data_IF_442996795778
#
_entry.id   IF_442996795778
#
_cell.length_a   1.000
_cell.length_b   1.000
_cell.length_c   1.000
_cell.angle_alpha   90.00
_cell.angle_beta   90.00
_cell.angle_gamma   90.00
#
_symmetry.space_group_name_H-M   'P 1'
#
loop_
_entity.id
_entity.type
_entity.pdbx_description
1 polymer ?
#
# COMPACT_ATOMS: atom_id res chain seq x y z
N UNK A 1 7.48 12.64 15.75
CA UNK A 1 7.40 10.68 15.21
C UNK A 1 7.51 10.53 13.79
N UNK A 2 8.63 10.21 13.64
CA UNK A 2 8.96 9.79 12.06
C UNK A 2 7.40 8.52 11.40
N UNK A 3 6.84 9.39 10.83
CA UNK A 3 5.84 8.22 9.75
C UNK A 3 6.46 7.46 8.45
N UNK A 4 6.61 6.26 8.38
CA UNK A 4 6.98 5.43 7.27
C UNK A 4 6.07 4.98 6.39
N UNK A 5 6.10 5.00 5.47
CA UNK A 5 5.35 5.17 3.67
C UNK A 5 6.01 3.63 2.85
N UNK A 6 5.61 2.69 2.53
CA UNK A 6 5.41 2.10 2.00
C UNK A 6 4.82 1.75 0.61
N UNK A 7 5.10 2.04 -0.79
CA UNK A 7 4.20 2.05 -1.23
C UNK A 7 4.99 0.15 -2.45
N UNK A 8 3.71 -0.35 -2.80
CA UNK A 8 3.81 -1.70 -2.92
C UNK A 8 4.04 -1.32 -4.47
N UNK A 9 4.88 -1.68 -5.45
CA UNK A 9 5.30 -0.96 -7.18
C UNK A 9 5.39 -2.38 -7.91
N UNK A 10 6.19 -3.63 -7.09
CA UNK A 10 6.27 -4.38 -7.73
C UNK A 10 5.22 -5.22 -8.21
N UNK A 11 5.51 -6.73 -8.64
CA UNK A 11 4.20 -7.58 -9.20
C UNK A 11 3.88 -7.54 -10.45
N UNK A 12 3.08 -8.67 -10.63
CA UNK A 12 2.50 -8.94 -11.96
C UNK A 12 2.01 -8.16 -12.79
N UNK A 13 2.52 -7.12 -13.90
CA UNK A 13 2.00 -6.24 -14.56
C UNK A 13 1.74 -6.95 -15.91
N UNK A 14 1.53 -8.02 -16.47
CA UNK A 14 1.40 -8.76 -17.47
C UNK A 14 0.34 -8.18 -18.57
N UNK A 15 -1.15 -8.03 -17.76
CA UNK A 15 -2.10 -7.93 -18.18
C UNK A 15 -2.20 -6.26 -18.83
N UNK A 16 -1.35 -5.55 -18.03
CA UNK A 16 -1.31 -3.99 -18.46
C UNK A 16 -0.78 -3.56 -19.41
N UNK A 17 0.84 -4.55 -19.74
CA UNK A 17 1.30 -4.21 -20.88
C UNK A 17 2.53 -3.46 -20.34
N UNK A 18 2.68 -2.63 -19.35
CA UNK A 18 3.59 -1.64 -18.80
C UNK A 18 3.47 -2.06 -17.53
N UNK A 19 4.76 -1.55 -16.65
CA UNK A 19 4.30 -2.00 -14.96
C UNK A 19 3.41 -0.39 -14.56
N UNK A 20 2.55 -1.40 -13.50
CA UNK A 20 1.49 -0.50 -12.94
C UNK A 20 1.71 0.90 -12.88
N UNK A 21 3.15 1.07 -11.92
CA UNK A 21 3.87 2.37 -10.97
C UNK A 21 3.99 3.26 -12.39
N UNK A 22 4.12 2.85 -13.86
CA UNK A 22 4.79 3.62 -14.36
C UNK A 22 3.44 4.02 -15.66
N UNK A 23 2.51 3.87 -15.24
CA UNK A 23 1.35 4.02 -15.84
C UNK A 23 0.91 5.90 -15.72
N UNK A 24 0.44 6.10 -16.91
CA UNK A 24 0.32 7.71 -17.03
C UNK A 24 -1.19 7.99 -16.42
N UNK A 25 -1.28 9.05 -15.08
CA UNK A 25 -1.78 9.28 -13.75
C UNK A 25 -2.00 11.27 -13.72
N UNK A 26 -3.14 11.62 -14.68
CA UNK A 26 -2.89 12.99 -15.07
C UNK A 26 -1.64 13.32 -15.73
N UNK A 27 -0.62 14.02 -14.78
CA UNK A 27 0.35 14.79 -15.72
C UNK A 27 2.03 13.83 -15.69
N UNK A 28 1.91 12.86 -14.44
CA UNK A 28 2.59 11.99 -13.65
C UNK A 28 2.57 10.68 -14.20
N UNK A 29 3.46 9.76 -13.68
CA UNK A 29 3.01 8.23 -13.20
C UNK A 29 2.53 7.94 -11.85
N UNK A 30 1.76 7.13 -12.19
CA UNK A 30 0.69 6.54 -11.07
C UNK A 30 1.60 6.98 -9.45
N UNK A 31 2.58 6.17 -9.30
CA UNK A 31 3.59 6.33 -8.45
C UNK A 31 4.36 7.70 -8.23
N UNK A 32 4.66 8.48 -9.21
CA UNK A 32 4.69 9.59 -8.83
C UNK A 32 3.47 10.43 -7.40
N UNK A 33 2.41 9.93 -8.84
CA UNK A 33 1.22 10.86 -7.85
C UNK A 33 0.73 10.62 -6.99
N UNK A 34 0.80 8.74 -6.39
CA UNK A 34 0.45 8.88 -4.94
C UNK A 34 1.55 9.43 -4.09
N UNK A 35 2.88 9.19 -4.63
CA UNK A 35 4.15 9.87 -4.14
C UNK A 35 3.93 11.14 -3.53
N UNK A 36 3.69 12.05 -4.59
CA UNK A 36 3.23 13.77 -4.06
C UNK A 36 1.82 13.94 -2.78
N UNK A 37 0.96 12.55 -3.31
CA UNK A 37 -0.28 13.14 -2.32
C UNK A 37 0.34 12.88 -0.87
N UNK A 38 1.13 11.80 -0.53
CA UNK A 38 1.37 11.21 0.75
C UNK A 38 2.44 11.97 0.94
N UNK A 39 3.60 12.59 0.50
CA UNK A 39 5.03 13.21 1.12
C UNK A 39 4.33 14.38 1.97
N UNK A 40 3.52 15.52 1.63
CA UNK A 40 3.25 16.05 3.21
C UNK A 40 3.13 15.39 4.59
N UNK A 41 2.54 14.07 4.81
CA UNK A 41 1.85 13.29 5.65
C UNK A 41 2.92 12.27 6.18
N UNK A 42 4.17 11.77 5.48
CA UNK A 42 4.67 11.24 5.72
C UNK A 42 6.33 11.12 5.73
N UNK A 43 7.49 11.47 6.79
CA UNK A 43 8.20 11.52 6.63
C UNK A 43 9.61 10.87 6.01
N UNK A 44 9.10 9.64 5.66
CA UNK A 44 9.99 8.54 4.74
C UNK A 44 9.34 7.49 3.78
N UNK A 45 9.34 7.37 2.75
CA UNK A 45 8.85 6.67 1.96
C UNK A 45 9.76 5.89 1.30
N UNK A 46 9.71 4.79 0.71
CA UNK A 46 10.30 3.56 0.56
C UNK A 46 9.05 2.91 -0.66
N UNK A 47 9.84 2.61 -1.68
CA UNK A 47 9.41 2.12 -2.96
C UNK A 47 9.23 0.61 -3.28
N UNK A 48 8.73 -0.70 -2.83
CA UNK A 48 8.79 -1.88 -2.82
C UNK A 48 8.99 -2.16 -4.64
N UNK A 49 10.44 -2.63 -5.07
CA UNK A 49 10.34 -2.86 -6.52
C UNK A 49 10.44 -4.51 -6.64
N UNK A 50 10.68 -4.75 -8.09
CA UNK A 50 10.90 -6.45 -7.99
C UNK A 50 11.98 -6.00 -8.17
N UNK A 51 13.04 -5.74 -8.87
CA UNK A 51 14.09 -5.20 -8.82
C UNK A 51 14.84 -3.69 -8.87
N UNK A 52 15.93 -3.50 -7.89
CA UNK A 52 16.65 -2.46 -7.87
C UNK A 52 16.71 -1.49 -9.13
N UNK A 53 16.44 0.00 -8.93
CA UNK A 53 16.77 0.77 -10.16
C UNK A 53 15.24 0.74 -11.19
N UNK A 54 14.09 -0.25 -10.65
CA UNK A 54 13.26 -0.22 -11.54
C UNK A 54 12.24 1.34 -11.69
N UNK A 55 12.88 2.37 -10.88
CA UNK A 55 11.82 3.57 -10.44
C UNK A 55 12.78 4.87 -9.85
N UNK A 56 14.11 4.23 -10.28
CA UNK A 56 15.41 5.37 -9.85
C UNK A 56 15.17 6.62 -10.91
N UNK A 57 14.85 6.33 -12.06
CA UNK A 57 14.74 7.76 -13.17
C UNK A 57 14.00 8.36 -12.77
N UNK A 58 12.64 8.18 -12.08
CA UNK A 58 12.01 9.53 -11.65
C UNK A 58 12.29 10.25 -10.62
N UNK A 59 13.54 9.86 -10.28
CA UNK A 59 14.42 10.92 -9.11
C UNK A 59 13.45 11.37 -7.89
N UNK A 60 12.45 10.59 -7.63
CA UNK A 60 11.94 10.78 -6.18
C UNK A 60 12.85 10.88 -5.20
N UNK A 61 13.03 11.32 -4.00
CA UNK A 61 13.04 11.51 -2.77
C UNK A 61 12.65 10.26 -2.33
N UNK A 62 12.80 9.07 -2.30
CA UNK A 62 12.31 7.66 -2.15
C UNK A 62 13.58 6.74 -2.16
N UNK A 63 13.30 5.84 -1.17
CA UNK A 63 14.60 4.30 -1.54
C UNK A 63 13.30 3.27 -2.15
N UNK A 64 14.26 2.85 -2.95
CA UNK A 64 13.46 1.52 -3.51
C UNK A 64 14.56 0.03 -2.63
N UNK A 65 13.31 -0.70 -1.97
CA UNK A 65 13.73 -1.78 -1.59
C UNK A 65 13.16 -2.88 -2.76
N UNK A 66 14.19 -3.83 -3.30
CA UNK A 66 13.69 -4.76 -4.33
C UNK A 66 13.44 -6.11 -2.93
N UNK A 67 12.20 -6.50 -3.95
CA UNK A 67 11.71 -7.98 -3.19
C UNK A 67 13.16 -9.14 -2.92
N UNK A 68 12.64 -9.50 -1.61
CA UNK A 68 14.33 -10.92 -1.96
C UNK A 68 13.58 -12.05 -2.41
N UNK A 69 12.15 -12.45 -2.45
CA UNK A 69 11.94 -13.45 -2.83
C UNK A 69 11.42 -12.99 -4.73
N UNK A 70 11.68 -13.42 -5.83
CA UNK A 70 10.53 -13.32 -6.59
C UNK A 70 8.94 -14.36 -6.51
N UNK A 71 8.16 -13.60 -6.97
CA UNK A 71 7.09 -14.51 -6.87
C UNK A 71 6.49 -14.56 -5.67
N UNK A 72 7.04 -14.18 -4.46
CA UNK A 72 6.52 -13.95 -2.98
C UNK A 72 5.36 -13.65 -2.73
N UNK A 73 4.67 -13.05 -3.54
CA UNK A 73 3.74 -12.10 -3.63
C UNK A 73 3.22 -10.51 -2.78
N UNK A 74 2.30 -9.92 -2.60
CA UNK A 74 2.68 -8.94 -1.59
C UNK A 74 3.09 -9.02 -0.05
N UNK A 75 2.86 -10.55 0.38
CA UNK A 75 3.26 -10.71 1.87
C UNK A 75 4.93 -10.81 1.53
N UNK A 76 5.47 -10.98 0.46
CA UNK A 76 6.88 -11.16 0.58
C UNK A 76 7.55 -10.12 0.28
N UNK A 77 7.13 -9.27 -0.84
CA UNK A 77 7.25 -7.42 -0.61
C UNK A 77 7.57 -6.95 0.87
N UNK A 78 6.44 -6.96 1.94
CA UNK A 78 6.17 -6.46 3.29
C UNK A 78 7.20 -6.98 3.85
N UNK A 79 7.81 -8.06 3.98
CA UNK A 79 8.60 -8.85 4.86
C UNK A 79 9.96 -8.07 4.42
N UNK A 80 10.27 -8.44 3.09
CA UNK A 80 11.32 -7.53 2.55
C UNK A 80 11.71 -6.08 3.18
N UNK A 81 10.29 -5.59 3.46
CA UNK A 81 10.48 -3.67 3.59
C UNK A 81 10.46 -3.91 4.95
N UNK A 82 9.95 -4.88 5.56
CA UNK A 82 10.17 -4.58 6.97
C UNK A 82 11.32 -5.12 7.62
N UNK A 83 12.14 -5.85 7.13
CA UNK A 83 13.69 -5.95 7.02
C UNK A 83 14.56 -4.80 7.18
N UNK A 84 14.13 -4.08 5.83
CA UNK A 84 15.20 -2.72 5.51
C UNK A 84 14.87 -1.48 6.04
N UNK A 85 13.55 -1.20 6.34
CA UNK A 85 12.86 0.21 6.69
C UNK A 85 14.23 0.36 8.11
N UNK A 86 14.22 2.06 7.90
CA UNK A 86 14.61 2.55 9.61
C UNK A 86 14.15 2.04 10.35
N UNK A 87 12.45 2.53 10.71
CA UNK A 87 11.74 2.51 11.57
C UNK A 87 11.41 1.20 12.14
N UNK A 88 10.70 0.90 13.48
CA UNK A 88 10.04 -0.30 13.58
C UNK A 88 8.83 -0.52 13.03
N UNK A 89 7.87 0.48 12.03
CA UNK A 89 6.53 0.10 11.50
C UNK A 89 6.43 0.73 10.44
N UNK A 90 5.60 0.73 9.66
CA UNK A 90 5.17 1.14 8.32
C UNK A 90 3.80 0.90 7.52
N UNK A 91 3.13 1.97 6.93
CA UNK A 91 1.94 1.88 6.48
C UNK A 91 2.41 1.17 5.24
N UNK A 92 1.64 -0.08 4.64
CA UNK A 92 1.36 -0.20 3.30
C UNK A 92 0.39 -0.30 2.65
N UNK A 93 0.82 0.33 1.49
CA UNK A 93 -0.72 0.35 0.19
C UNK A 93 0.50 0.00 -0.58
N UNK A 94 -0.54 -0.50 -1.71
CA UNK A 94 -0.59 -0.80 -2.77
C UNK A 94 -0.46 0.19 -4.00
N UNK A 95 0.60 0.60 -5.38
CA UNK A 95 0.41 1.63 -6.21
C UNK A 95 -0.83 1.35 -7.23
N UNK A 96 -1.61 -0.03 -7.01
CA UNK A 96 -2.82 -0.03 -7.79
C UNK A 96 -4.06 0.61 -7.25
N UNK A 97 -3.94 0.93 -5.42
CA UNK A 97 -4.53 1.84 -5.24
C UNK A 97 -4.72 3.56 -4.89
N UNK A 98 -4.69 4.00 -5.90
CA UNK A 98 -4.29 5.42 -6.01
C UNK A 98 -5.19 6.66 -5.25
N UNK A 99 -6.47 6.02 -5.03
CA UNK A 99 -7.11 6.98 -4.19
C UNK A 99 -7.42 7.14 -2.81
N UNK A 100 -6.55 6.50 -2.23
CA UNK A 100 -6.21 6.64 -1.08
C UNK A 100 -6.04 7.54 -0.10
N UNK A 101 -6.67 8.45 0.56
CA UNK A 101 -6.48 9.29 1.65
C UNK A 101 -5.43 9.51 2.31
N UNK A 102 -4.43 10.06 2.42
CA UNK A 102 -3.29 9.72 2.91
C UNK A 102 -4.22 10.07 4.55
N UNK A 103 -4.89 10.81 4.65
CA UNK A 103 -5.64 10.87 6.11
C UNK A 103 -6.17 9.71 6.94
N UNK A 104 -6.58 8.93 6.40
CA UNK A 104 -6.90 7.31 6.40
C UNK A 104 -5.76 6.84 7.06
N UNK A 105 -4.56 7.07 6.12
CA UNK A 105 -3.24 5.97 6.62
C UNK A 105 -2.72 6.51 7.70
N UNK A 106 -2.59 8.32 7.79
CA UNK A 106 -2.55 8.66 9.31
C UNK A 106 -3.03 8.08 10.53
N UNK A 107 -4.67 7.78 10.45
CA UNK A 107 -5.19 7.53 11.27
C UNK A 107 -4.93 6.23 11.46
N UNK A 108 -4.41 4.92 10.70
CA UNK A 108 -4.35 3.64 11.30
C UNK A 108 -2.95 3.91 11.75
N UNK A 109 -1.91 4.84 11.07
CA UNK A 109 -0.67 4.82 11.23
C UNK A 109 -0.54 5.13 13.03
N UNK A 110 -1.15 6.42 13.58
CA UNK A 110 -1.09 6.29 15.27
C UNK A 110 -1.81 5.80 16.22
N UNK A 111 -3.00 4.78 15.43
CA UNK A 111 -3.33 4.07 16.09
C UNK A 111 -2.95 2.50 16.25
N UNK A 112 -1.60 2.26 15.70
CA UNK A 112 -0.90 0.92 15.30
C UNK A 112 0.18 1.14 16.38
N UNK A 113 0.25 2.10 17.42
CA UNK A 113 1.54 1.62 18.55
C UNK A 113 1.39 0.77 19.45
N UNK A 114 0.68 -0.04 19.57
CA UNK A 114 0.79 -0.95 20.58
C UNK A 114 0.46 -2.31 19.53
N UNK A 115 0.37 -2.59 18.64
CA UNK A 115 -0.40 -3.46 17.41
C UNK A 115 0.68 -4.15 16.56
N UNK A 116 0.65 -5.31 16.45
CA UNK A 116 1.61 -5.85 15.13
C UNK A 116 1.05 -5.54 14.07
N UNK A 117 -0.47 -5.71 13.98
CA UNK A 117 -0.70 -4.98 12.61
C UNK A 117 -2.03 -4.23 13.29
N UNK A 118 -1.86 -2.60 11.82
CA UNK A 118 -3.58 -2.12 12.23
C UNK A 118 -3.76 -2.28 10.76
N UNK A 119 -5.27 -2.83 10.55
CA UNK A 119 -5.36 -2.34 9.22
C UNK A 119 -7.24 -2.54 9.47
N UNK A 120 -8.26 -2.25 8.43
CA UNK A 120 -9.27 -2.17 8.37
C UNK A 120 -10.19 -3.38 8.69
N UNK A 121 -11.21 -3.03 9.49
CA UNK A 121 -12.20 -4.24 9.31
C UNK A 121 -12.81 -4.22 7.88
N UNK A 122 -12.28 -5.35 6.80
CA UNK A 122 -12.81 -5.05 5.46
C UNK A 122 -14.01 -6.12 5.29
N UNK A 123 -14.92 -5.88 4.97
CA UNK A 123 -15.63 -7.23 4.65
C UNK A 123 -14.83 -7.82 3.58
N UNK A 124 -16.56 -9.29 3.04
CA UNK A 124 -15.30 -9.52 2.17
C UNK A 124 -15.17 -9.18 0.60
N UNK A 125 -15.48 -8.71 0.22
CA UNK A 125 -15.45 -7.71 -1.28
C UNK A 125 -13.55 -7.16 -1.28
N UNK A 126 -13.49 -6.83 0.02
CA UNK A 126 -11.84 -5.60 -0.13
C UNK A 126 -11.02 -6.94 0.91
N UNK A 127 -10.93 -8.46 1.34
CA UNK A 127 -10.62 -8.86 2.35
C UNK A 127 -9.12 -8.81 1.60
N UNK A 128 -8.93 -8.98 0.44
CA UNK A 128 -7.26 -9.48 -0.33
C UNK A 128 -6.32 -8.13 -0.47
N UNK A 129 -7.14 -6.93 0.07
CA UNK A 129 -6.21 -5.73 -0.16
C UNK A 129 -5.08 -5.41 1.22
N UNK A 130 -4.08 -5.50 0.76
CA UNK A 130 -2.84 -4.99 1.88
C UNK A 130 -3.14 -3.02 1.56
N UNK A 131 -3.57 -3.05 2.68
CA UNK A 131 -3.46 -1.98 3.05
C UNK A 131 -3.31 -1.20 4.48
N UNK A 132 -2.81 -1.32 5.31
CA UNK A 132 -2.41 -1.51 6.90
C UNK A 132 -1.05 -1.31 7.32
N UNK A 133 -1.20 -0.79 8.45
CA UNK A 133 0.64 -0.48 9.42
C UNK A 133 1.09 -2.03 9.66
N UNK A 134 2.25 -2.09 9.57
CA UNK A 134 2.45 -3.63 9.73
C UNK A 134 4.03 -2.98 10.76
N UNK A 135 4.31 -3.67 12.08
CA UNK A 135 5.43 -3.93 12.87
C UNK A 135 6.25 -5.23 12.47
N UNK A 136 7.64 -4.98 12.79
CA UNK A 136 9.07 -5.42 12.64
C UNK A 136 8.65 -6.66 13.14
N UNK A 137 7.70 -6.83 14.48
CA UNK A 137 7.18 -8.22 15.26
C UNK A 137 6.76 -9.15 13.92
N UNK A 138 5.84 -8.61 13.26
CA UNK A 138 5.59 -9.67 12.54
C UNK A 138 6.17 -10.29 11.59
N UNK A 139 7.45 -9.96 11.67
CA UNK A 139 8.80 -10.34 10.57
C UNK A 139 8.71 -12.13 10.65
N UNK A 140 8.85 -12.44 12.10
CA UNK A 140 9.26 -14.39 12.07
C UNK A 140 7.94 -14.85 12.41
N UNK A 141 6.47 -14.50 11.89
CA UNK A 141 5.43 -14.77 11.61
C UNK A 141 4.89 -14.71 10.26
N UNK A 142 5.55 -13.59 9.47
CA UNK A 142 5.56 -13.25 7.89
C UNK A 142 6.12 -14.27 7.54
N UNK A 143 7.42 -15.11 7.68
CA UNK A 143 8.20 -15.23 7.32
C UNK A 143 7.82 -17.20 7.35
N UNK A 144 7.47 -17.85 8.35
CA UNK A 144 6.68 -19.09 8.98
C UNK A 144 5.80 -18.96 7.73
N UNK A 145 4.67 -17.96 8.19
CA UNK A 145 3.70 -18.72 6.79
C UNK A 145 3.80 -18.23 5.44
N UNK A 146 5.06 -17.79 4.87
CA UNK A 146 5.48 -18.03 3.73
C UNK A 146 6.32 -19.36 3.58
N UNK A 147 6.63 -19.96 4.28
CA UNK A 147 7.70 -21.12 4.52
C UNK A 147 6.64 -22.31 4.45
N UNK A 148 5.38 -22.45 5.08
CA UNK A 148 4.68 -22.84 4.64
C UNK A 148 3.32 -22.91 3.95
N UNK A 149 3.65 -21.94 2.59
CA UNK A 149 2.59 -21.32 1.99
C UNK A 149 1.63 -21.39 2.73
N UNK A 150 1.06 -20.80 3.70
CA UNK A 150 0.13 -20.54 4.43
C UNK A 150 -0.20 -18.83 4.43
N UNK A 151 0.69 -17.83 4.12
CA UNK A 151 0.47 -16.55 4.40
C UNK A 151 -1.40 -16.16 3.94
N UNK A 152 -1.20 -15.18 4.26
CA UNK A 152 -3.08 -14.47 3.97
C UNK A 152 -3.48 -13.55 5.62
N UNK A 153 -3.89 -12.60 5.29
CA UNK A 153 -4.66 -12.06 5.97
C UNK A 153 -5.38 -12.50 7.27
N UNK A 154 -6.31 -13.10 7.19
CA UNK A 154 -6.57 -14.30 8.38
C UNK A 154 -5.24 -14.88 8.74
N UNK A 155 -4.70 -15.63 8.42
CA UNK A 155 -3.55 -16.14 9.07
C UNK A 155 -2.93 -15.00 10.41
N UNK A 156 -2.21 -13.92 9.44
CA UNK A 156 -1.71 -12.69 10.40
C UNK A 156 -2.51 -12.49 11.56
N UNK A 157 -3.89 -12.26 11.12
CA UNK A 157 -4.90 -11.81 12.20
C UNK A 157 -4.84 -12.76 13.36
N UNK A 158 -4.95 -13.74 13.09
CA UNK A 158 -4.84 -14.92 13.95
C UNK A 158 -3.35 -14.90 15.10
N UNK A 159 -2.43 -14.88 14.32
CA UNK A 159 -1.12 -15.02 15.27
C UNK A 159 -0.14 -13.88 15.20
N UNK A 160 -0.57 -12.67 15.00
CA UNK A 160 -0.29 -11.11 15.53
C UNK A 160 -1.24 -10.53 16.20
N UNK A 161 -1.22 -9.76 16.94
CA UNK A 161 -1.66 -8.73 17.92
C UNK A 161 -2.38 -7.45 16.09
N UNK A 162 -3.79 -7.94 16.11
CA UNK A 162 -3.95 -6.85 15.27
C UNK A 162 -5.01 -5.98 15.74
N UNK A 163 -4.94 -4.78 15.29
CA UNK A 163 -6.14 -3.79 15.32
C UNK A 163 -6.85 -3.51 14.51
N UNK A 164 -8.14 -3.72 14.56
CA UNK A 164 -9.16 -3.52 13.51
C UNK A 164 -9.91 -2.21 13.42
N UNK A 165 -9.96 -1.13 12.50
CA UNK A 165 -10.75 -0.09 12.64
C UNK A 165 -11.55 0.00 11.56
N UNK A 166 -12.91 -0.02 12.63
CA UNK A 166 -14.33 0.11 11.51
C UNK A 166 -14.12 0.96 10.58
N UNK A 167 -14.74 0.64 9.49
CA UNK A 167 -14.87 2.00 8.21
C UNK A 167 -15.77 3.16 8.70
N UNK A 168 -16.63 3.41 9.51
CA UNK A 168 -16.82 4.39 9.58
C UNK A 168 -16.40 5.07 10.77
N UNK A 169 -15.08 4.93 10.80
CA UNK A 169 -13.94 6.10 11.63
C UNK A 169 -14.02 6.85 10.45
N UNK A 170 -13.28 6.00 9.09
CA UNK A 170 -12.74 7.06 8.01
C UNK A 170 -13.79 8.00 7.71
N UNK A 171 -15.24 7.92 7.96
CA UNK A 171 -16.24 8.82 6.96
C UNK A 171 -16.07 10.38 8.01
N UNK A 172 -15.68 10.29 9.28
CA UNK A 172 -15.46 11.43 10.16
C UNK A 172 -13.88 12.24 9.41
N UNK A 173 -12.94 11.32 8.78
CA UNK A 173 -11.46 12.28 8.90
C UNK A 173 -11.36 12.32 7.13
N UNK A 174 -12.28 11.73 6.32
CA UNK A 174 -11.80 11.94 4.85
C UNK A 174 -13.57 11.86 3.94
N UNK A 175 -13.65 12.84 3.06
CA UNK A 175 -14.84 13.09 2.41
C UNK A 175 -14.79 12.21 1.33
N UNK A 176 -13.64 11.23 0.77
CA UNK A 176 -13.27 10.36 0.03
C UNK A 176 -14.17 8.90 0.33
N UNK A 177 -15.13 7.95 -0.32
CA UNK A 177 -15.65 7.73 0.53
C UNK A 177 -14.62 6.09 0.35
N UNK A 178 -14.81 5.13 1.11
CA UNK A 178 -14.45 3.89 1.48
C UNK A 178 -14.21 3.08 0.39
N UNK A 179 -15.10 2.95 -0.87
CA UNK A 179 -15.17 2.61 -2.32
C UNK A 179 -13.80 2.66 -2.97
N UNK A 180 -14.18 4.37 -3.11
CA UNK A 180 -13.32 4.88 -3.83
C UNK A 180 -11.99 5.12 -3.61
N UNK A 181 -11.55 4.93 -2.26
CA UNK A 181 -10.51 4.63 -1.40
C UNK A 181 -9.77 3.43 -1.82
N UNK A 182 -10.36 2.69 -2.34
CA UNK A 182 -9.85 1.14 -2.10
C UNK A 182 -10.15 0.53 -3.82
N UNK A 183 -11.01 1.47 -4.03
CA UNK A 183 -10.58 1.43 -6.07
C UNK A 183 -9.24 0.67 -6.39
N UNK A 184 -9.15 -0.54 -6.94
CA UNK A 184 -7.95 -0.84 -7.63
C UNK A 184 -8.17 -0.93 -9.17
N UNK A 185 -6.99 -0.05 -9.59
CA UNK A 185 -6.39 -0.53 -10.85
C UNK A 185 -5.95 -1.74 -11.23
N UNK A 186 -6.58 -2.62 -11.81
CA UNK A 186 -6.27 -4.07 -11.99
C UNK A 186 -5.57 -4.23 -13.88
N UNK A 187 -6.64 -3.73 -14.28
CA UNK A 187 -6.86 -3.80 -15.75
C UNK A 187 -6.89 -2.62 -16.53
N UNK A 188 -6.84 -2.79 -17.80
CA UNK A 188 -7.03 -1.46 -19.00
C UNK A 188 -8.33 -0.84 -18.84
N UNK A 189 -9.39 -1.58 -18.41
CA UNK A 189 -11.18 -1.32 -17.71
C UNK A 189 -11.08 0.00 -16.73
N UNK A 190 -10.29 -1.05 -15.27
CA UNK A 190 -10.43 -0.28 -14.20
C UNK A 190 -9.45 1.01 -14.30
N UNK A 191 -8.46 0.98 -15.36
CA UNK A 191 -7.86 2.40 -15.35
C UNK A 191 -7.83 3.33 -16.36
N UNK A 192 -8.67 2.68 -16.99
CA UNK A 192 -10.07 3.88 -17.83
C UNK A 192 -10.90 4.68 -17.31
N UNK A 193 -11.65 3.87 -16.39
CA UNK A 193 -12.20 4.19 -15.30
C UNK A 193 -11.95 5.26 -14.36
N UNK A 194 -10.82 5.06 -13.79
CA UNK A 194 -10.00 5.54 -12.95
C UNK A 194 -9.63 7.02 -13.53
N UNK A 195 -9.35 7.31 -14.34
CA UNK A 195 -8.83 8.33 -15.22
C UNK A 195 -9.57 9.42 -15.51
N UNK A 196 -10.94 8.15 -16.45
CA UNK A 196 -11.62 9.42 -17.07
C UNK A 196 -13.09 10.23 -15.98
N UNK A 197 -13.08 8.84 -15.11
CA UNK A 197 -14.59 9.38 -13.77
C UNK A 197 -13.84 9.64 -12.71
N UNK A 198 -13.55 9.03 -12.38
CA UNK A 198 -12.63 9.46 -10.99
C UNK A 198 -12.16 11.26 -11.08
N UNK A 199 -10.50 10.58 -11.43
CA UNK A 199 -9.94 12.20 -11.36
C UNK A 199 -10.79 13.48 -12.30
N UNK A 200 -11.38 13.40 -13.40
CA UNK A 200 -12.42 14.58 -13.40
C UNK A 200 -13.47 14.53 -12.67
N UNK A 201 -14.12 14.08 -12.07
CA UNK A 201 -15.06 14.49 -10.41
C UNK A 201 -14.35 15.30 -9.74
N UNK A 202 -13.42 14.97 -9.44
CA UNK A 202 -12.71 15.49 -8.03
C UNK A 202 -11.73 17.26 -8.77
N UNK A 203 -12.58 17.21 -9.88
CA UNK A 203 -12.07 18.56 -10.67
C UNK A 203 -12.93 19.80 -10.62
N UNK A 204 -14.65 19.09 -10.67
CA UNK A 204 -15.69 19.75 -10.43
C UNK A 204 -16.42 20.29 -9.35
N UNK A 205 -15.77 20.30 -8.16
CA UNK A 205 -15.67 20.89 -6.77
C UNK A 205 -15.31 21.61 -5.99
#
# INVERSE_FOLDING_TARGET
MNRTLVILCGGDSSRMGTKKALLPFEDKTMVEYIYDKFRPFFDKIYLSVNERGDLTHLNLDAQEIPDISRNAGPFGAILSCLTMISGDRAFFMSVDTPFMDPRTAVLLYEQSKDYDITTFNFNEACSDTICGVYNKNCIGTLFKGMFFKKVSNSFLQEKCRTNLIETSEIDSISTISMEQQFYKVNDRSSYYYAVFSILKHNFIC
#
